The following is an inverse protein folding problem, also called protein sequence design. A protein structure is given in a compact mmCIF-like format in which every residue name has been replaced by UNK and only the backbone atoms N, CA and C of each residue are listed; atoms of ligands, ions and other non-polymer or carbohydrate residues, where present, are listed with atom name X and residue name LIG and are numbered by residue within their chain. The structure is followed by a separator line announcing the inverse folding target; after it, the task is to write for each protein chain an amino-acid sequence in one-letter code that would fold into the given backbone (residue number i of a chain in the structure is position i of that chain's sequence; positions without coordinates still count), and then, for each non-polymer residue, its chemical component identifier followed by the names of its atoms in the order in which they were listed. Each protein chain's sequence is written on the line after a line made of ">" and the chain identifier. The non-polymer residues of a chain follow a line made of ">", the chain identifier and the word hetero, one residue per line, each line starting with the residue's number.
data_IF_597063982187
#
_entry.id   IF_597063982187
#
_cell.length_a   1.000
_cell.length_b   1.000
_cell.length_c   1.000
_cell.angle_alpha   90.00
_cell.angle_beta   90.00
_cell.angle_gamma   90.00
#
_symmetry.space_group_name_H-M   'P 1'
#
loop_
_entity.id
_entity.type
_entity.pdbx_description
1 polymer ?
#
# COMPACT_ATOMS: atom_id res chain seq x y z
N UNK A 1 31.87 -11.27 0.01
CA UNK A 1 31.81 -11.15 0.32
C UNK A 1 31.39 -11.48 -0.26
N UNK A 2 30.87 -10.94 -0.40
CA UNK A 2 30.48 -10.78 -0.26
C UNK A 2 29.48 -10.76 -0.12
N UNK A 3 29.75 -10.40 -0.11
CA UNK A 3 28.74 -10.27 -0.33
C UNK A 3 28.48 -9.65 -0.28
N UNK A 4 27.82 -9.71 0.00
CA UNK A 4 27.15 -9.53 0.69
C UNK A 4 26.15 -9.65 0.28
N UNK A 5 26.39 -9.51 0.58
CA UNK A 5 25.69 -10.13 0.59
C UNK A 5 24.67 -9.31 0.63
N UNK A 6 24.55 -9.38 0.40
CA UNK A 6 24.13 -9.29 0.90
C UNK A 6 23.07 -8.55 0.57
N UNK A 7 23.33 -8.28 0.46
CA UNK A 7 22.13 -8.10 0.64
C UNK A 7 21.26 -8.01 0.93
N UNK A 8 21.14 -8.22 0.92
CA UNK A 8 20.70 -7.77 0.36
C UNK A 8 19.41 -8.39 0.50
N UNK A 9 18.50 -7.25 0.66
CA UNK A 9 17.03 -7.46 0.74
C UNK A 9 16.66 -7.34 -0.70
N UNK A 10 15.96 -8.13 -0.99
CA UNK A 10 15.07 -8.10 -2.37
C UNK A 10 13.97 -6.81 -2.10
N UNK A 11 13.93 -5.86 -2.69
CA UNK A 11 12.87 -4.99 -2.72
C UNK A 11 11.74 -5.48 -4.40
N UNK A 12 10.35 -5.51 -3.65
CA UNK A 12 9.45 -5.67 -4.50
C UNK A 12 8.96 -4.69 -5.11
N UNK A 13 8.22 -4.32 -5.93
CA UNK A 13 7.38 -3.04 -5.97
C UNK A 13 6.05 -3.47 -6.71
N UNK A 14 5.53 -2.54 -5.98
CA UNK A 14 3.73 -3.62 -6.00
C UNK A 14 3.10 -2.12 -6.37
N UNK A 15 2.20 -2.08 -7.27
CA UNK A 15 0.94 -1.38 -7.56
C UNK A 15 -0.12 -1.83 -7.22
N UNK A 16 -0.29 -0.60 -6.20
CA UNK A 16 -1.51 -0.86 -5.61
C UNK A 16 -2.95 -0.03 -6.06
N UNK A 17 -3.72 -0.65 -6.54
CA UNK A 17 -5.00 -0.16 -7.53
C UNK A 17 -6.07 0.01 -6.69
N UNK A 18 -6.75 1.06 -6.73
CA UNK A 18 -8.15 1.60 -5.44
C UNK A 18 -9.23 1.86 -6.23
N UNK A 19 -10.23 0.98 -6.65
CA UNK A 19 -11.34 1.28 -7.25
C UNK A 19 -12.82 1.33 -6.16
N UNK A 20 -12.70 1.56 -5.37
CA UNK A 20 -13.62 1.81 -3.99
C UNK A 20 -14.49 3.07 -3.83
N UNK A 21 -14.73 2.62 -2.44
CA UNK A 21 -15.53 3.59 -1.74
C UNK A 21 -15.83 4.70 -2.28
N UNK A 22 -14.68 5.15 -2.28
CA UNK A 22 -13.83 6.40 -2.01
C UNK A 22 -14.85 7.05 -3.09
N UNK A 23 -14.00 6.49 -4.44
CA UNK A 23 -14.36 6.67 -5.81
C UNK A 23 -16.25 7.06 -5.86
N UNK A 24 -16.67 6.16 -5.24
CA UNK A 24 -18.26 6.22 -5.85
C UNK A 24 -18.83 7.24 -5.15
N UNK A 25 -17.77 7.54 -3.63
CA UNK A 25 -18.46 8.82 -3.30
C UNK A 25 -17.52 10.22 -3.84
N UNK A 26 -16.83 10.15 -5.08
CA UNK A 26 -16.83 11.27 -5.67
C UNK A 26 -15.12 11.74 -5.47
N UNK A 27 -14.36 11.35 -4.66
CA UNK A 27 -12.85 11.95 -4.32
C UNK A 27 -12.36 12.49 -5.25
N UNK A 28 -11.85 13.63 -4.64
CA UNK A 28 -11.13 14.27 -5.83
C UNK A 28 -9.92 13.86 -6.06
N UNK A 29 -9.17 13.17 -4.87
CA UNK A 29 -7.79 12.93 -4.66
C UNK A 29 -7.96 11.92 -3.58
N UNK A 30 -7.11 10.98 -4.03
CA UNK A 30 -7.14 9.26 -2.73
C UNK A 30 -5.45 9.47 -2.37
N UNK A 31 -5.57 8.98 -1.24
CA UNK A 31 -4.20 8.40 -0.73
C UNK A 31 -4.24 7.44 0.11
N UNK A 32 -3.02 6.70 -0.54
CA UNK A 32 -2.68 5.50 0.37
C UNK A 32 -1.67 5.55 1.19
N UNK A 33 -2.73 5.04 2.36
CA UNK A 33 -2.45 5.39 3.76
C UNK A 33 -1.58 4.05 4.28
N UNK A 34 -0.12 3.97 4.35
CA UNK A 34 0.07 2.80 4.67
C UNK A 34 1.06 2.91 5.89
N UNK A 35 1.25 1.72 6.90
CA UNK A 35 2.21 1.58 8.15
C UNK A 35 2.74 0.29 8.25
N UNK A 36 3.64 -0.17 8.92
CA UNK A 36 4.67 -1.56 8.31
C UNK A 36 4.43 -2.09 9.98
N UNK A 37 4.24 -3.47 10.13
CA UNK A 37 3.91 -4.02 10.68
C UNK A 37 2.45 -4.38 11.64
N UNK A 38 2.14 -5.33 12.22
CA UNK A 38 1.21 -4.87 13.22
C UNK A 38 0.60 -3.88 14.13
N UNK A 39 2.06 -2.64 14.13
CA UNK A 39 2.29 -1.60 15.14
C UNK A 39 1.57 -0.71 14.13
N UNK A 40 2.05 -0.28 12.63
CA UNK A 40 1.94 0.70 11.66
C UNK A 40 2.93 1.62 11.93
N UNK A 41 4.27 0.87 12.47
CA UNK A 41 5.39 1.77 11.82
C UNK A 41 5.97 2.56 10.66
N UNK A 42 6.37 3.84 11.01
CA UNK A 42 6.62 4.59 9.73
C UNK A 42 4.89 5.02 8.98
N UNK A 43 4.32 5.16 9.61
CA UNK A 43 2.68 5.52 8.94
C UNK A 43 3.32 6.52 8.01
N UNK A 44 2.57 6.60 6.40
CA UNK A 44 2.37 7.76 5.48
C UNK A 44 1.35 7.34 4.55
N UNK A 45 1.38 8.82 4.07
CA UNK A 45 0.50 8.63 2.71
C UNK A 45 0.67 9.31 1.71
N UNK A 46 0.75 8.07 0.59
CA UNK A 46 1.51 8.11 -0.63
C UNK A 46 -0.15 8.58 -1.83
N UNK A 47 0.44 10.18 -2.09
CA UNK A 47 -0.67 10.04 -3.34
C UNK A 47 -1.16 9.37 -3.90
N UNK A 48 -2.17 8.76 -4.54
CA UNK A 48 -2.54 8.06 -5.70
C UNK A 48 -2.29 8.61 -7.07
N UNK A 49 -2.81 8.59 -7.86
CA UNK A 49 -2.88 9.14 -9.46
C UNK A 49 -3.83 8.14 -9.96
N UNK A 50 -4.74 8.79 -10.88
CA UNK A 50 -5.97 8.40 -11.65
C UNK A 50 -5.56 8.08 -13.20
N UNK A 51 -5.61 6.79 -13.48
CA UNK A 51 -5.59 6.38 -14.60
C UNK A 51 -6.17 6.85 -15.48
N UNK A 52 -6.98 6.17 -17.01
CA UNK A 52 -7.77 6.88 -18.02
C UNK A 52 -9.17 6.48 -17.44
N UNK A 53 -9.33 5.53 -16.38
CA UNK A 53 -10.74 5.47 -15.57
C UNK A 53 -10.86 6.23 -14.77
N UNK A 54 -11.54 5.24 -13.93
CA UNK A 54 -12.07 5.69 -12.45
C UNK A 54 -11.00 4.33 -11.55
N UNK A 55 -9.70 4.29 -11.71
CA UNK A 55 -8.91 3.71 -10.99
C UNK A 55 -7.62 4.71 -10.72
N UNK A 56 -7.01 4.41 -8.94
CA UNK A 56 -6.41 4.94 -8.35
C UNK A 56 -5.31 4.18 -8.64
N UNK A 57 -3.99 4.62 -8.33
CA UNK A 57 -2.88 3.65 -8.20
C UNK A 57 -1.82 4.58 -8.05
N UNK A 58 -0.70 3.43 -6.91
CA UNK A 58 0.05 4.00 -6.45
C UNK A 58 1.09 2.59 -6.20
N UNK A 59 2.31 3.15 -6.38
CA UNK A 59 3.51 2.30 -6.88
C UNK A 59 4.42 1.98 -5.10
N UNK A 60 4.34 1.13 -4.60
CA UNK A 60 4.56 1.08 -3.02
C UNK A 60 5.73 -0.17 -3.15
N UNK A 61 6.73 0.19 -2.65
CA UNK A 61 8.39 -0.48 -2.41
C UNK A 61 8.54 -1.16 -1.15
N UNK A 62 8.65 -2.60 -1.21
CA UNK A 62 8.47 -3.35 0.10
C UNK A 62 9.58 -4.25 -0.07
N UNK A 63 10.69 -4.06 1.02
CA UNK A 63 11.84 -5.47 1.50
C UNK A 63 11.20 -6.85 1.58
N UNK A 64 11.45 -7.41 1.57
CA UNK A 64 11.71 -9.59 1.55
C UNK A 64 11.26 -9.31 3.17
N UNK A 65 10.39 -9.97 4.16
CA UNK A 65 10.12 -9.84 4.99
C UNK A 65 9.06 -9.27 5.33
N UNK A 66 8.76 -7.49 5.14
CA UNK A 66 7.96 -6.43 5.27
C UNK A 66 7.00 -7.24 5.47
N UNK A 67 6.31 -6.67 6.16
CA UNK A 67 4.76 -7.00 6.68
C UNK A 67 4.07 -5.23 6.14
N UNK A 68 3.23 -4.89 5.26
CA UNK A 68 3.01 -3.81 5.31
C UNK A 68 0.78 -3.85 5.63
N UNK A 69 0.28 -2.78 6.46
CA UNK A 69 -0.66 -2.77 6.16
C UNK A 69 -1.07 -1.76 5.89
N UNK A 70 -2.61 -1.44 4.85
CA UNK A 70 -3.15 0.12 4.27
C UNK A 70 -4.78 0.22 4.45
N UNK A 71 -4.88 1.30 4.17
CA UNK A 71 -6.35 1.67 3.98
C UNK A 71 -6.27 2.65 3.11
N UNK A 72 -7.48 3.38 2.61
CA UNK A 72 -7.36 4.78 1.56
C UNK A 72 -7.89 6.13 2.38
N UNK A 73 -7.42 7.17 2.02
CA UNK A 73 -8.48 8.05 2.56
C UNK A 73 -8.45 9.05 1.15
N UNK A 74 -9.26 10.07 1.36
CA UNK A 74 -9.43 11.62 0.28
C UNK A 74 -8.73 12.36 0.84
N UNK A 75 -8.98 13.38 0.06
CA UNK A 75 -8.51 14.52 0.55
C UNK A 75 -9.69 15.75 1.62
N UNK A 76 -10.77 15.03 1.69
CA UNK A 76 -12.05 15.62 2.50
C UNK A 76 -11.93 15.11 3.90
N UNK A 77 -11.29 13.93 4.21
CA UNK A 77 -11.28 13.41 5.50
C UNK A 77 -12.11 12.18 5.75
N UNK A 78 -12.29 11.65 4.60
CA UNK A 78 -13.27 10.48 4.39
C UNK A 78 -11.96 8.93 4.34
N UNK A 79 -12.29 8.42 4.73
CA UNK A 79 -11.64 6.83 4.97
C UNK A 79 -12.25 5.72 4.65
N UNK A 80 -11.68 4.27 4.07
CA UNK A 80 -12.20 3.54 3.26
C UNK A 80 -10.81 2.27 4.04
N UNK A 81 -11.08 1.84 5.43
CA UNK A 81 -10.43 0.43 5.57
C UNK A 81 -10.88 -0.65 6.04
N UNK A 82 -11.75 -1.01 4.94
CA UNK A 82 -12.16 -2.25 4.39
C UNK A 82 -13.08 -2.86 5.98
N UNK A 83 -13.99 -1.63 6.26
CA UNK A 83 -14.49 -2.04 7.17
C UNK A 83 -13.90 -2.54 8.44
N UNK A 84 -13.00 -2.01 8.80
CA UNK A 84 -11.98 -1.59 9.96
C UNK A 84 -10.98 -2.90 9.94
N UNK A 85 -11.06 -3.98 8.73
CA UNK A 85 -10.04 -4.69 8.91
C UNK A 85 -8.80 -4.48 8.02
N UNK A 86 -8.68 -3.18 7.40
CA UNK A 86 -7.73 -2.87 6.39
C UNK A 86 -6.86 -3.77 5.09
N UNK A 87 -6.29 -3.69 4.47
CA UNK A 87 -5.60 -4.83 3.56
C UNK A 87 -3.94 -4.95 4.00
N UNK A 88 -3.76 -5.64 3.57
CA UNK A 88 -2.22 -6.50 3.82
C UNK A 88 -1.27 -7.26 3.23
N UNK A 89 -0.59 -7.23 3.22
CA UNK A 89 0.38 -8.24 2.44
C UNK A 89 2.13 -8.20 2.94
N UNK A 90 2.57 -9.18 3.15
CA UNK A 90 3.67 -10.10 3.35
C UNK A 90 4.98 -10.45 2.14
N UNK A 91 5.53 -10.10 2.22
CA UNK A 91 6.66 -9.97 1.65
C UNK A 91 7.27 -11.01 2.02
N UNK A 92 7.49 -12.34 1.30
CA UNK A 92 7.97 -13.57 1.75
C UNK A 92 8.88 -14.50 0.91
N UNK A 93 9.80 -14.40 0.21
CA UNK A 93 11.25 -15.07 -0.70
C UNK A 93 10.49 -14.68 -2.34
N UNK A 94 10.18 -12.84 -1.87
CA UNK A 94 10.03 -12.17 -3.18
C UNK A 94 8.41 -12.42 -3.55
N UNK A 95 7.62 -13.09 -3.07
CA UNK A 95 6.38 -13.51 -3.42
C UNK A 95 5.44 -12.43 -2.19
N UNK A 96 4.14 -12.46 -3.29
CA UNK A 96 3.22 -11.27 -2.33
C UNK A 96 2.58 -12.39 -1.03
N UNK A 97 1.82 -12.12 -0.36
CA UNK A 97 1.24 -13.23 0.57
C UNK A 97 0.25 -12.05 1.11
N UNK A 98 -1.11 -11.97 0.60
CA UNK A 98 -2.05 -11.14 0.88
C UNK A 98 -2.95 -12.10 2.87
N UNK A 99 -3.41 -11.05 3.42
CA UNK A 99 -3.69 -11.04 4.65
C UNK A 99 -5.08 -10.83 4.65
#
# INVERSE_FOLDING_TARGET
>A
MREQEERVALAEKIEVRYKGLLVKAGANRVYLHCGFGSEWKNARDIAMSMDEGTTWKAMLELNDGTEVNFCFRDDAGNWDNNNGRNWGFVVDNSQLISH
#
